data_IF_458142096097
#
_entry.id   IF_458142096097
#
_cell.length_a   1.000
_cell.length_b   1.000
_cell.length_c   1.000
_cell.angle_alpha   90.00
_cell.angle_beta   90.00
_cell.angle_gamma   90.00
#
_symmetry.space_group_name_H-M   'P 1'
#
loop_
_entity.id
_entity.type
_entity.pdbx_description
1 polymer ?
#
# COMPACT_ATOMS: atom_id res chain seq x y z
N UNK A 1 -6.50 -28.23 33.21
CA UNK A 1 -6.17 -27.81 31.69
C UNK A 1 -6.81 -26.53 31.84
N UNK A 2 -6.23 -25.97 30.89
CA UNK A 2 -6.77 -23.92 30.55
C UNK A 2 -7.00 -23.93 29.24
N UNK A 3 -8.27 -23.29 28.83
CA UNK A 3 -8.56 -23.59 27.48
C UNK A 3 -8.85 -22.15 26.98
N UNK A 4 -8.19 -21.99 26.36
CA UNK A 4 -8.30 -20.71 25.09
C UNK A 4 -9.11 -20.47 24.14
N UNK A 5 -10.29 -19.44 24.18
CA UNK A 5 -10.80 -19.36 22.96
C UNK A 5 -9.78 -18.27 21.77
N UNK A 6 -9.37 -18.89 20.81
CA UNK A 6 -8.58 -18.26 19.76
C UNK A 6 -9.73 -18.22 18.35
N UNK A 7 -10.08 -16.83 18.12
CA UNK A 7 -11.04 -16.16 17.04
C UNK A 7 -10.09 -15.34 16.02
N UNK A 8 -10.22 -16.60 14.63
CA UNK A 8 -9.11 -15.75 13.28
C UNK A 8 -10.72 -14.97 12.66
N UNK A 9 -9.94 -13.84 12.47
CA UNK A 9 -10.59 -12.81 11.11
C UNK A 9 -10.05 -12.63 9.98
N UNK A 10 -10.74 -13.00 8.92
CA UNK A 10 -9.88 -13.06 7.77
C UNK A 10 -10.55 -11.95 6.80
N UNK A 11 -9.37 -11.18 6.21
CA UNK A 11 -10.13 -9.52 5.82
C UNK A 11 -10.85 -9.47 4.66
N UNK A 12 -11.63 -8.54 4.35
CA UNK A 12 -12.65 -8.73 3.62
C UNK A 12 -12.01 -8.14 2.09
N UNK A 13 -10.58 -8.81 1.38
CA UNK A 13 -10.42 -8.40 0.89
C UNK A 13 -10.52 -9.34 -0.45
N UNK A 14 -10.41 -9.23 -1.92
CA UNK A 14 -10.32 -10.07 -3.16
C UNK A 14 -8.92 -11.15 -2.56
N UNK A 15 -9.39 -12.53 -2.81
CA UNK A 15 -7.99 -13.28 -2.99
C UNK A 15 -7.48 -13.53 -1.62
N UNK A 16 -8.78 -13.74 -0.08
CA UNK A 16 -7.98 -13.22 0.93
C UNK A 16 -8.31 -14.39 1.96
N UNK A 17 -8.78 -15.55 1.09
CA UNK A 17 -8.91 -17.55 1.43
C UNK A 17 -7.65 -17.97 1.18
N UNK A 18 -8.14 -19.16 1.81
CA UNK A 18 -6.80 -19.80 2.01
C UNK A 18 -7.78 -21.08 2.06
N UNK A 19 -7.25 -22.63 1.43
CA UNK A 19 -7.42 -23.47 1.60
C UNK A 19 -6.65 -24.25 2.41
N UNK A 20 -5.17 -23.88 2.78
CA UNK A 20 -4.15 -24.70 3.51
C UNK A 20 -4.46 -24.60 4.37
N UNK A 21 -3.57 -25.68 5.18
CA UNK A 21 -3.74 -25.80 6.68
C UNK A 21 -2.92 -24.86 7.53
N UNK A 22 -4.21 -24.55 8.37
CA UNK A 22 -3.41 -23.17 9.66
C UNK A 22 -2.90 -23.59 10.47
N UNK A 23 -1.68 -23.50 11.25
CA UNK A 23 -1.42 -24.18 12.90
C UNK A 23 -1.11 -22.98 13.75
N UNK A 24 -1.50 -22.80 14.81
CA UNK A 24 -1.12 -21.55 15.70
C UNK A 24 -0.54 -22.18 16.90
N UNK A 25 0.22 -21.44 17.01
CA UNK A 25 0.94 -21.46 18.50
C UNK A 25 0.63 -20.21 19.46
N UNK A 26 0.92 -20.49 20.74
CA UNK A 26 0.39 -19.14 21.71
C UNK A 26 1.61 -19.14 22.50
N UNK A 27 2.19 -17.89 22.70
CA UNK A 27 3.34 -17.56 23.27
C UNK A 27 2.97 -16.75 24.63
N UNK A 28 3.31 -17.13 26.06
CA UNK A 28 2.73 -15.76 26.86
C UNK A 28 4.13 -16.11 27.76
N UNK A 29 4.09 -15.08 29.01
CA UNK A 29 5.20 -15.33 29.82
C UNK A 29 5.58 -16.40 30.77
N UNK A 30 4.54 -16.93 31.24
CA UNK A 30 4.83 -18.82 32.21
C UNK A 30 4.91 -19.84 30.69
N UNK A 31 5.12 -19.69 29.69
CA UNK A 31 4.89 -20.73 28.39
C UNK A 31 4.69 -20.86 27.43
N UNK A 32 4.24 -21.59 26.71
CA UNK A 32 4.29 -22.15 25.31
C UNK A 32 3.28 -23.10 25.15
N UNK A 33 2.38 -22.69 24.31
CA UNK A 33 1.30 -23.70 23.83
C UNK A 33 2.08 -24.93 23.02
N UNK A 34 1.69 -25.83 22.51
CA UNK A 34 2.19 -26.72 21.70
C UNK A 34 1.47 -26.15 20.04
N UNK A 35 1.84 -26.38 18.98
CA UNK A 35 1.73 -26.02 17.92
C UNK A 35 0.04 -26.89 17.42
N UNK A 36 -1.07 -26.44 17.35
CA UNK A 36 -2.15 -27.09 17.33
C UNK A 36 -2.85 -26.82 15.73
N UNK A 37 -3.04 -27.67 15.03
CA UNK A 37 -4.16 -27.62 13.73
C UNK A 37 -5.63 -26.92 14.02
N UNK A 38 -5.61 -25.96 13.25
CA UNK A 38 -6.59 -24.89 13.43
C UNK A 38 -7.99 -25.31 12.43
N UNK A 39 -8.81 -26.59 12.71
CA UNK A 39 -9.19 -27.12 11.92
C UNK A 39 -10.77 -26.37 11.05
N UNK A 40 -10.90 -26.50 10.07
CA UNK A 40 -12.71 -26.83 9.73
C UNK A 40 -12.14 -26.30 8.12
N UNK A 41 -12.66 -26.71 7.14
CA UNK A 41 -13.27 -26.85 5.67
C UNK A 41 -13.88 -25.57 5.56
N UNK A 42 -12.94 -24.55 4.99
CA UNK A 42 -13.80 -23.52 4.32
C UNK A 42 -14.09 -22.53 5.63
N UNK A 43 -13.13 -22.51 6.75
CA UNK A 43 -13.08 -21.31 7.54
C UNK A 43 -12.72 -20.41 7.47
N UNK A 44 -11.61 -20.12 6.12
CA UNK A 44 -11.16 -19.53 5.89
C UNK A 44 -11.09 -18.53 4.81
N UNK A 45 -12.45 -18.32 4.35
CA UNK A 45 -13.12 -17.79 3.45
C UNK A 45 -12.78 -15.87 3.84
N UNK A 46 -12.98 -15.61 3.06
CA UNK A 46 -12.73 -13.79 2.60
C UNK A 46 -13.94 -13.12 3.87
N UNK A 47 -13.50 -12.49 4.90
CA UNK A 47 -14.58 -11.81 5.38
C UNK A 47 -15.30 -12.59 6.76
N UNK A 48 -14.83 -13.96 6.54
CA UNK A 48 -15.32 -14.77 7.85
C UNK A 48 -14.57 -14.49 9.16
N UNK A 49 -15.26 -15.11 10.30
CA UNK A 49 -15.03 -15.22 11.69
C UNK A 49 -14.83 -16.48 11.99
N UNK A 50 -14.11 -17.06 12.65
CA UNK A 50 -14.13 -18.34 12.94
C UNK A 50 -13.17 -18.78 14.11
N UNK A 51 -14.03 -19.16 15.15
CA UNK A 51 -13.50 -19.30 16.55
C UNK A 51 -13.31 -20.93 16.94
N UNK A 52 -12.27 -21.18 17.68
CA UNK A 52 -11.83 -22.40 18.12
C UNK A 52 -10.96 -22.41 19.56
N UNK A 53 -11.29 -23.69 19.96
CA UNK A 53 -10.55 -23.43 21.27
C UNK A 53 -9.05 -24.37 21.46
N UNK A 54 -8.02 -24.55 22.03
CA UNK A 54 -7.04 -24.71 22.12
C UNK A 54 -6.38 -24.91 23.58
N UNK A 55 -5.81 -26.19 24.59
CA UNK A 55 -6.14 -26.60 25.05
C UNK A 55 -4.41 -26.51 25.87
N UNK A 56 -4.63 -26.05 27.03
CA UNK A 56 -3.08 -25.78 27.38
C UNK A 56 -3.35 -26.96 28.72
N UNK A 57 -1.99 -27.31 29.12
CA UNK A 57 -2.20 -28.32 30.88
C UNK A 57 -2.21 -27.17 31.85
N UNK A 58 -1.53 -26.51 31.39
CA UNK A 58 -1.67 -24.85 32.53
C UNK A 58 -2.07 -23.59 32.22
N UNK A 59 -2.08 -22.75 32.42
CA UNK A 59 -2.23 -21.81 32.15
C UNK A 59 -0.88 -21.28 31.89
N UNK A 60 -1.08 -20.13 30.62
CA UNK A 60 0.86 -20.36 29.48
C UNK A 60 0.85 -18.45 30.56
N UNK A 61 0.43 -17.66 31.53
CA UNK A 61 0.34 -16.72 32.17
C UNK A 61 -0.24 -15.78 30.38
N UNK A 62 0.29 -14.24 30.53
CA UNK A 62 -0.06 -13.39 29.81
C UNK A 62 0.77 -13.39 28.56
N UNK A 63 -0.27 -13.56 27.58
CA UNK A 63 0.28 -13.63 25.73
C UNK A 63 0.66 -12.25 25.19
N UNK A 64 1.80 -12.72 25.14
CA UNK A 64 2.27 -11.43 24.13
C UNK A 64 2.95 -11.94 22.68
N UNK A 65 2.66 -12.49 22.46
CA UNK A 65 3.02 -13.32 20.90
C UNK A 65 1.65 -14.32 20.62
N UNK A 66 2.14 -14.41 18.98
CA UNK A 66 1.37 -15.67 18.57
C UNK A 66 2.13 -16.27 17.67
N UNK A 67 2.26 -17.29 16.76
CA UNK A 67 2.67 -18.14 15.68
C UNK A 67 2.00 -18.47 14.63
N UNK A 68 1.53 -18.06 13.32
CA UNK A 68 1.53 -18.69 12.42
C UNK A 68 1.88 -19.61 11.30
N UNK A 69 1.30 -20.70 10.85
CA UNK A 69 2.19 -21.41 10.43
C UNK A 69 1.00 -22.38 9.14
N UNK A 70 1.47 -21.72 7.84
CA UNK A 70 0.63 -22.19 7.09
C UNK A 70 1.32 -23.07 5.89
N UNK A 71 0.67 -24.36 6.01
CA UNK A 71 1.22 -25.38 5.74
C UNK A 71 0.37 -25.47 4.16
N UNK A 72 1.35 -25.93 3.60
CA UNK A 72 0.77 -26.16 1.93
C UNK A 72 0.32 -27.88 1.78
N UNK A 73 -0.95 -28.08 1.13
CA UNK A 73 -1.22 -29.13 0.87
C UNK A 73 -0.97 -29.53 0.05
N UNK A 74 -0.57 -30.82 -0.12
CA UNK A 74 0.18 -31.46 -1.66
C UNK A 74 -0.84 -31.62 -2.51
N UNK A 75 -0.29 -31.18 -3.88
CA UNK A 75 -1.36 -30.85 -5.08
C UNK A 75 -2.46 -29.89 -5.12
N UNK A 76 -2.32 -29.59 -3.99
CA UNK A 76 -3.04 -27.48 -4.15
C UNK A 76 -2.35 -26.50 -4.99
N UNK A 77 -2.55 -25.76 -5.80
CA UNK A 77 -1.97 -24.38 -6.01
C UNK A 77 -1.87 -23.76 -4.85
N UNK A 78 -0.68 -23.08 -4.91
CA UNK A 78 -0.42 -22.12 -3.78
C UNK A 78 -1.03 -20.87 -3.41
N UNK A 79 -1.58 -20.58 -2.10
CA UNK A 79 -2.58 -19.69 -2.26
C UNK A 79 -1.91 -18.69 -1.11
N UNK A 80 -2.47 -17.69 -1.09
CA UNK A 80 -2.01 -16.36 -0.43
C UNK A 80 -2.68 -16.32 0.75
N UNK A 81 -2.98 -16.03 2.22
CA UNK A 81 -3.87 -16.06 2.94
C UNK A 81 -3.96 -14.52 3.73
N UNK A 82 -5.03 -13.86 3.79
CA UNK A 82 -4.91 -12.13 4.64
C UNK A 82 -5.46 -12.43 5.47
N UNK A 83 -5.08 -12.92 6.71
CA UNK A 83 -5.66 -12.33 8.02
C UNK A 83 -5.63 -11.51 8.41
N UNK A 84 -6.59 -10.83 8.91
CA UNK A 84 -6.65 -9.36 9.34
C UNK A 84 -6.50 -9.25 10.89
N UNK A 85 -6.57 -10.14 11.57
CA UNK A 85 -6.35 -10.42 13.44
C UNK A 85 -6.74 -11.95 13.69
N UNK A 86 -5.84 -12.22 14.84
CA UNK A 86 -6.18 -13.09 16.03
C UNK A 86 -6.30 -12.55 17.27
N UNK A 87 -7.81 -13.12 17.91
CA UNK A 87 -8.01 -12.60 18.92
C UNK A 87 -8.28 -13.71 20.26
N UNK A 88 -7.81 -13.92 20.91
CA UNK A 88 -7.64 -14.84 22.26
C UNK A 88 -7.85 -14.81 23.16
N UNK A 89 -8.97 -15.08 23.39
CA UNK A 89 -10.09 -15.03 25.04
C UNK A 89 -9.01 -16.01 26.04
N UNK A 90 -8.34 -15.92 27.30
CA UNK A 90 -7.69 -16.77 28.54
C UNK A 90 -8.99 -17.52 29.33
N UNK A 91 -8.12 -18.21 29.83
CA UNK A 91 -8.71 -19.02 30.91
C UNK A 91 -9.30 -17.85 32.10
N UNK A 92 -8.42 -17.33 32.50
CA UNK A 92 -8.81 -15.96 33.13
C UNK A 92 -10.14 -14.96 32.71
N UNK A 93 -9.97 -15.12 31.69
CA UNK A 93 -10.99 -13.91 31.11
C UNK A 93 -10.54 -12.61 30.15
N UNK A 94 -9.39 -12.86 30.41
CA UNK A 94 -8.49 -11.56 29.43
C UNK A 94 -8.91 -12.01 28.48
N UNK A 95 -8.78 -10.82 27.26
CA UNK A 95 -9.12 -10.79 25.84
C UNK A 95 -7.63 -10.51 25.35
N UNK A 96 -6.86 -10.92 24.33
CA UNK A 96 -5.54 -10.49 23.91
C UNK A 96 -6.14 -10.69 22.11
N UNK A 97 -5.58 -9.16 21.80
CA UNK A 97 -5.66 -8.60 20.29
C UNK A 97 -4.54 -8.64 19.81
N UNK A 98 -4.35 -9.77 18.18
CA UNK A 98 -2.54 -10.08 17.60
C UNK A 98 -3.70 -9.51 15.90
N UNK A 99 -2.95 -7.96 15.91
CA UNK A 99 -3.48 -7.56 14.49
C UNK A 99 -2.25 -7.95 13.73
N UNK A 100 -2.60 -7.94 12.41
CA UNK A 100 -1.55 -8.73 11.79
C UNK A 100 -2.10 -8.18 10.17
N UNK A 101 -3.07 -8.00 9.79
CA UNK A 101 -3.31 -7.03 8.52
C UNK A 101 -2.35 -7.25 7.26
N UNK A 102 -1.74 -8.12 7.27
CA UNK A 102 -0.74 -8.51 6.26
C UNK A 102 -0.88 -10.29 5.51
N UNK A 103 -0.46 -10.51 4.14
CA UNK A 103 -0.65 -11.72 3.15
C UNK A 103 0.38 -12.22 4.08
N UNK A 104 0.22 -13.65 4.07
CA UNK A 104 0.65 -14.99 4.49
C UNK A 104 1.10 -15.85 3.25
N UNK A 105 2.10 -15.85 2.46
CA UNK A 105 1.98 -15.97 0.85
C UNK A 105 3.09 -17.54 1.26
N UNK A 106 3.82 -17.66 2.06
CA UNK A 106 4.87 -18.70 2.08
C UNK A 106 4.43 -19.58 2.97
N UNK A 107 5.44 -20.46 3.22
CA UNK A 107 5.21 -21.88 3.99
C UNK A 107 6.04 -21.89 5.21
N UNK A 108 6.02 -20.06 5.54
CA UNK A 108 7.16 -20.34 6.94
C UNK A 108 6.31 -19.87 8.13
N UNK A 109 6.98 -19.50 9.42
CA UNK A 109 5.98 -19.74 10.34
C UNK A 109 6.34 -17.81 10.56
N UNK A 110 5.38 -17.51 11.04
CA UNK A 110 4.83 -15.87 11.05
C UNK A 110 4.86 -15.70 12.44
N UNK A 111 5.17 -14.73 12.88
CA UNK A 111 4.81 -14.73 14.47
C UNK A 111 4.65 -12.97 14.75
N UNK A 112 3.22 -12.70 15.27
CA UNK A 112 2.51 -11.49 15.58
C UNK A 112 2.51 -11.21 16.75
N UNK A 113 3.08 -9.72 17.23
CA UNK A 113 2.82 -9.16 18.75
C UNK A 113 1.07 -8.59 18.82
N UNK A 114 0.45 -9.05 20.32
CA UNK A 114 -0.23 -8.50 20.66
C UNK A 114 -0.20 -6.98 20.42
N UNK A 115 -1.65 -6.45 20.13
CA UNK A 115 -1.86 -5.14 19.80
C UNK A 115 -1.73 -3.83 20.42
N UNK A 116 -1.56 -4.07 21.61
CA UNK A 116 -0.59 -2.87 22.48
C UNK A 116 0.81 -2.64 21.91
N UNK A 117 0.89 -0.95 22.07
CA UNK A 117 1.79 -0.95 21.21
C UNK A 117 3.37 -0.56 22.04
N UNK A 118 4.22 -0.71 21.87
CA UNK A 118 5.37 -1.47 22.93
C UNK A 118 7.21 -0.37 22.21
N UNK A 119 7.84 0.33 23.06
CA UNK A 119 8.43 0.70 23.04
C UNK A 119 9.83 -0.47 22.84
N UNK A 120 10.94 -0.39 22.29
CA UNK A 120 12.02 -1.54 22.76
C UNK A 120 12.27 -1.57 23.96
N UNK A 121 12.23 -0.32 24.96
CA UNK A 121 12.88 -0.59 26.29
C UNK A 121 11.68 -1.05 27.45
N UNK A 122 10.14 -0.87 26.63
CA UNK A 122 8.85 -1.82 27.31
C UNK A 122 9.05 -3.25 26.87
N UNK A 123 9.77 -3.32 26.27
CA UNK A 123 9.84 -5.36 25.96
C UNK A 123 10.66 -5.73 27.49
N UNK A 124 9.85 -6.52 27.70
CA UNK A 124 10.68 -7.33 29.43
C UNK A 124 11.04 -8.57 28.92
N UNK A 125 10.15 -9.16 28.20
CA UNK A 125 10.39 -10.79 27.12
C UNK A 125 11.20 -10.99 27.01
N UNK A 126 11.81 -12.11 27.22
CA UNK A 126 13.73 -11.92 26.15
C UNK A 126 12.99 -12.75 24.98
N UNK A 127 12.19 -13.63 24.73
CA UNK A 127 11.27 -13.82 23.18
C UNK A 127 10.98 -12.50 22.59
N UNK A 128 9.96 -11.84 23.55
CA UNK A 128 10.32 -10.80 22.65
C UNK A 128 10.52 -10.00 21.85
N UNK A 129 11.76 -9.56 22.37
CA UNK A 129 13.04 -9.11 22.25
C UNK A 129 13.46 -9.77 21.24
N UNK A 130 13.77 -10.70 21.59
CA UNK A 130 14.75 -11.65 19.97
C UNK A 130 13.32 -11.58 18.87
N UNK A 131 12.04 -11.93 19.22
CA UNK A 131 11.46 -11.47 17.93
C UNK A 131 11.22 -10.42 17.37
N UNK A 132 11.47 -9.05 18.05
CA UNK A 132 11.69 -7.58 17.13
C UNK A 132 12.85 -7.48 16.74
N UNK A 133 13.73 -8.01 16.96
CA UNK A 133 15.19 -8.14 16.32
C UNK A 133 15.60 -9.15 15.12
N UNK A 134 14.20 -9.76 14.94
CA UNK A 134 14.49 -10.86 14.04
C UNK A 134 13.52 -10.06 12.98
N UNK A 135 12.10 -9.63 13.25
CA UNK A 135 11.18 -8.64 12.10
C UNK A 135 12.07 -7.56 11.96
N UNK A 136 13.05 -6.67 12.55
CA UNK A 136 13.98 -5.58 11.83
C UNK A 136 14.49 -5.70 10.78
N UNK A 137 15.55 -6.98 11.70
CA UNK A 137 16.63 -7.88 10.43
C UNK A 137 15.64 -8.45 9.07
N UNK A 138 14.62 -8.89 9.00
CA UNK A 138 13.69 -9.04 8.08
C UNK A 138 13.51 -7.92 7.08
N UNK A 139 13.03 -7.16 8.04
CA UNK A 139 12.29 -5.77 7.35
C UNK A 139 13.79 -4.90 6.48
N UNK A 140 15.18 -5.01 6.85
CA UNK A 140 15.95 -4.31 6.58
C UNK A 140 16.31 -4.91 5.01
N UNK A 141 15.93 -6.56 4.91
CA UNK A 141 16.27 -7.12 3.80
C UNK A 141 15.14 -6.97 2.75
N UNK A 142 13.78 -7.09 3.20
CA UNK A 142 12.60 -6.75 2.23
C UNK A 142 12.16 -5.11 2.07
N UNK A 143 13.06 -4.32 2.70
CA UNK A 143 12.98 -2.60 2.47
C UNK A 143 14.47 -2.18 1.97
N UNK A 144 15.00 -2.62 1.13
CA UNK A 144 16.57 -1.93 0.78
C UNK A 144 15.49 -1.03 0.14
N UNK A 145 16.87 0.41 0.09
CA UNK A 145 17.23 1.36 -1.05
C UNK A 145 17.60 1.08 -2.03
N UNK A 146 17.39 2.12 -2.70
CA UNK A 146 17.71 1.84 -4.53
C UNK A 146 18.46 3.52 -4.96
N UNK A 147 19.56 3.62 -5.60
CA UNK A 147 19.61 4.89 -6.37
C UNK A 147 18.71 4.81 -8.01
N UNK A 148 17.53 5.51 -7.45
CA UNK A 148 16.89 5.40 -9.37
C UNK A 148 17.80 6.24 -10.52
N UNK A 149 18.09 7.51 -10.02
CA UNK A 149 18.82 8.59 -10.62
C UNK A 149 19.82 9.21 -9.84
N UNK A 150 21.08 9.80 -10.20
CA UNK A 150 21.91 10.83 -9.66
C UNK A 150 21.50 12.10 -9.11
N UNK A 151 20.92 12.17 -7.79
CA UNK A 151 20.75 14.07 -7.30
C UNK A 151 19.21 14.13 -6.95
N UNK A 152 18.40 12.58 -7.39
CA UNK A 152 17.07 12.19 -6.39
C UNK A 152 17.23 11.48 -5.39
N UNK A 153 16.62 11.64 -4.50
CA UNK A 153 15.92 11.14 -3.12
C UNK A 153 15.92 9.30 -3.77
N UNK A 154 16.75 8.72 -2.49
CA UNK A 154 16.59 7.24 -2.53
C UNK A 154 15.35 7.06 -2.92
N UNK A 155 15.14 5.30 -3.44
CA UNK A 155 13.70 4.78 -3.41
C UNK A 155 13.66 3.40 -2.91
N UNK A 156 12.57 2.72 -2.93
CA UNK A 156 12.43 1.29 -2.53
C UNK A 156 13.50 0.37 -3.75
N UNK A 157 14.55 -0.18 -3.98
CA UNK A 157 14.50 -1.42 -4.50
C UNK A 157 13.59 -2.45 -4.51
N UNK A 158 13.20 -2.32 -6.11
CA UNK A 158 12.60 -3.15 -6.77
C UNK A 158 12.58 -3.17 -8.20
N UNK A 159 12.67 -4.45 -8.72
CA UNK A 159 12.99 -4.66 -10.32
C UNK A 159 11.55 -4.66 -11.16
N UNK A 160 10.10 -4.87 -10.65
CA UNK A 160 9.10 -4.40 -10.80
C UNK A 160 8.33 -4.44 -9.43
N UNK A 161 7.13 -4.21 -10.12
CA UNK A 161 5.72 -3.62 -8.74
C UNK A 161 5.81 -5.04 -8.34
N UNK A 162 5.30 -5.88 -8.90
CA UNK A 162 5.51 -7.45 -8.27
C UNK A 162 6.29 -8.02 -7.20
N UNK A 163 7.68 -7.67 -7.45
CA UNK A 163 8.88 -7.66 -6.85
C UNK A 163 8.51 -7.35 -5.33
N UNK A 164 7.66 -5.55 -5.17
CA UNK A 164 7.62 -5.60 -3.51
C UNK A 164 7.17 -6.58 -2.57
N UNK A 165 7.27 -6.32 -1.45
CA UNK A 165 6.43 -7.18 -0.35
C UNK A 165 5.57 -6.81 -0.55
N UNK A 166 4.58 -7.95 -0.69
CA UNK A 166 3.09 -8.26 -0.98
C UNK A 166 2.25 -7.04 -0.16
N UNK A 167 2.68 -6.72 1.04
CA UNK A 167 1.84 -5.77 2.15
C UNK A 167 1.56 -4.86 1.16
N UNK A 168 3.10 -4.28 0.71
CA UNK A 168 2.81 -2.98 -0.22
C UNK A 168 1.95 -3.24 -1.62
N UNK A 169 2.07 -3.91 -2.42
CA UNK A 169 1.75 -4.07 -3.56
C UNK A 169 0.28 -3.32 -3.42
N UNK A 170 -0.55 -3.17 -4.40
CA UNK A 170 -1.79 -3.02 -4.62
C UNK A 170 -2.86 -4.40 -4.50
N UNK A 171 -3.55 -3.90 -4.14
CA UNK A 171 -4.66 -5.08 -3.99
C UNK A 171 -5.06 -5.35 -5.54
N UNK A 172 -5.50 -6.47 -5.64
CA UNK A 172 -6.27 -7.13 -7.09
C UNK A 172 -7.28 -5.88 -7.65
N UNK A 173 -8.00 -5.98 -6.55
CA UNK A 173 -9.47 -4.47 -7.02
C UNK A 173 -8.79 -3.59 -7.60
N UNK A 174 -7.36 -2.48 -6.93
CA UNK A 174 -6.99 -1.97 -6.86
C UNK A 174 -6.41 -1.48 -8.61
N UNK A 175 -5.46 -2.80 -8.58
CA UNK A 175 -5.37 -3.02 -9.89
C UNK A 175 -6.22 -3.06 -11.41
N UNK A 176 -7.28 -4.05 -11.10
CA UNK A 176 -8.14 -4.12 -12.24
C UNK A 176 -8.40 -2.50 -12.48
N UNK A 177 -9.34 -1.95 -11.06
CA UNK A 177 -9.79 -0.35 -10.59
C UNK A 177 -8.86 0.24 -11.96
N UNK A 178 -7.17 0.72 -11.52
CA UNK A 178 -6.39 1.75 -12.26
C UNK A 178 -6.16 1.07 -13.51
N UNK A 179 -6.48 -0.16 -14.34
CA UNK A 179 -5.88 -0.70 -15.10
C UNK A 179 -7.27 -0.40 -16.14
N UNK A 180 -8.52 -0.42 -15.65
CA UNK A 180 -9.30 -0.37 -16.28
C UNK A 180 -9.62 1.32 -16.70
N UNK A 181 -9.57 1.62 -15.71
CA UNK A 181 -9.96 3.39 -15.94
C UNK A 181 -8.75 4.25 -16.82
N UNK A 182 -7.45 3.25 -16.88
CA UNK A 182 -6.12 3.52 -18.05
C UNK A 182 -6.92 3.68 -19.16
N UNK A 183 -7.70 2.00 -19.35
CA UNK A 183 -7.73 1.71 -20.92
C UNK A 183 -9.20 2.29 -21.23
N UNK A 184 -10.05 2.46 -20.52
CA UNK A 184 -11.26 3.27 -21.30
C UNK A 184 -10.74 4.58 -21.66
N UNK A 185 -9.88 5.32 -20.66
CA UNK A 185 -9.54 6.65 -21.35
C UNK A 185 -9.06 6.96 -22.67
N UNK A 186 -7.54 5.92 -22.62
CA UNK A 186 -6.82 5.72 -23.90
C UNK A 186 -8.03 5.38 -24.83
N UNK A 187 -9.05 4.80 -25.03
CA UNK A 187 -9.81 3.77 -26.01
C UNK A 187 -10.75 4.88 -26.16
N UNK A 188 -11.36 6.21 -25.73
CA UNK A 188 -12.09 6.74 -25.92
C UNK A 188 -11.33 7.67 -26.96
N UNK A 189 -9.93 8.38 -26.56
CA UNK A 189 -8.97 8.95 -27.08
C UNK A 189 -8.66 8.48 -28.48
N UNK A 190 -8.56 7.33 -28.45
CA UNK A 190 -8.25 6.29 -29.43
C UNK A 190 -9.85 6.37 -30.63
N UNK A 191 -10.49 6.12 -29.97
CA UNK A 191 -11.87 6.09 -31.28
C UNK A 191 -11.92 7.57 -31.71
N UNK A 192 -11.82 8.65 -30.74
CA UNK A 192 -12.05 10.27 -31.35
C UNK A 192 -10.47 9.98 -32.51
N UNK A 193 -9.79 9.76 -32.29
CA UNK A 193 -8.71 9.84 -33.75
C UNK A 193 -8.00 11.10 -32.47
N UNK A 194 -7.82 10.83 -31.36
CA UNK A 194 -6.80 12.14 -30.63
C UNK A 194 -5.78 11.19 -30.18
N UNK A 195 -5.86 10.34 -29.62
CA UNK A 195 -4.42 9.42 -29.03
C UNK A 195 -3.44 9.49 -30.16
N UNK A 196 -3.66 9.41 -31.34
CA UNK A 196 -2.32 9.42 -32.40
C UNK A 196 -2.15 10.26 -33.13
N UNK A 197 -2.89 11.32 -33.26
CA UNK A 197 -2.85 12.39 -33.83
C UNK A 197 -1.77 13.20 -33.71
N UNK A 198 -0.65 13.52 -34.77
CA UNK A 198 0.34 13.58 -35.13
C UNK A 198 0.36 15.62 -35.71
N UNK A 199 -0.69 15.85 -35.95
CA UNK A 199 -1.62 17.33 -36.84
C UNK A 199 -1.41 18.44 -35.94
N UNK A 200 -1.36 19.42 -36.50
CA UNK A 200 -1.42 21.11 -35.34
C UNK A 200 -3.23 20.88 -35.98
N UNK A 201 -3.41 21.41 -34.26
CA UNK A 201 -4.61 21.89 -34.27
C UNK A 201 -4.78 23.18 -35.12
N UNK A 202 -5.95 23.32 -36.21
CA UNK A 202 -6.24 24.74 -36.97
C UNK A 202 -6.86 25.77 -36.00
N UNK A 203 -7.48 25.04 -35.16
CA UNK A 203 -8.59 26.42 -34.17
C UNK A 203 -8.13 25.55 -32.92
N UNK A 204 -8.38 26.65 -31.98
CA UNK A 204 -8.45 26.71 -30.61
C UNK A 204 -9.69 26.05 -29.93
N UNK A 205 -10.53 26.29 -30.75
CA UNK A 205 -11.74 25.97 -30.87
C UNK A 205 -11.90 23.90 -30.64
N UNK A 206 -10.78 23.64 -31.85
CA UNK A 206 -11.09 21.83 -31.53
C UNK A 206 -10.70 21.53 -30.26
N UNK A 207 -9.81 22.39 -29.52
CA UNK A 207 -9.07 21.53 -28.38
C UNK A 207 -10.43 21.30 -27.29
N UNK A 208 -11.45 21.52 -27.59
CA UNK A 208 -12.71 21.29 -26.90
C UNK A 208 -13.24 20.10 -26.90
N UNK A 209 -12.82 19.47 -28.02
CA UNK A 209 -12.81 17.89 -28.54
C UNK A 209 -12.48 17.11 -27.43
N UNK A 210 -11.28 17.30 -27.06
CA UNK A 210 -10.33 17.06 -25.66
C UNK A 210 -11.42 16.43 -24.20
N UNK A 211 -11.96 18.23 -24.03
CA UNK A 211 -12.48 17.95 -22.41
C UNK A 211 -14.14 17.76 -22.24
N UNK A 212 -14.31 17.57 -23.50
CA UNK A 212 -15.99 17.00 -24.02
C UNK A 212 -16.05 15.80 -22.51
N UNK A 213 -15.05 14.66 -22.15
CA UNK A 213 -15.86 13.37 -22.03
C UNK A 213 -15.02 13.85 -20.22
N UNK A 214 -14.38 14.50 -19.68
CA UNK A 214 -13.72 14.79 -18.11
C UNK A 214 -14.15 15.90 -17.83
N UNK A 215 -15.64 16.79 -17.66
CA UNK A 215 -15.21 18.14 -17.15
C UNK A 215 -15.72 18.20 -16.48
N UNK A 216 -14.71 18.69 -14.69
CA UNK A 216 -15.65 18.43 -13.75
C UNK A 216 -15.76 20.32 -13.24
N UNK A 217 -17.00 20.20 -12.06
CA UNK A 217 -17.62 21.84 -11.75
C UNK A 217 -16.17 22.78 -11.63
N UNK A 218 -14.83 22.69 -11.42
CA UNK A 218 -13.58 22.82 -11.22
C UNK A 218 -13.07 22.97 -12.41
N UNK A 219 -13.22 22.98 -13.50
CA UNK A 219 -12.54 23.28 -14.48
C UNK A 219 -12.92 24.90 -14.97
N UNK A 220 -13.88 25.39 -14.36
CA UNK A 220 -14.21 26.77 -14.84
C UNK A 220 -13.96 27.49 -13.64
N UNK A 221 -13.55 27.32 -12.48
CA UNK A 221 -13.63 27.89 -10.91
C UNK A 221 -12.91 28.30 -10.44
N UNK A 222 -11.82 29.51 -10.21
CA UNK A 222 -10.98 29.89 -9.09
C UNK A 222 -10.99 30.14 -8.11
N UNK A 223 -9.93 29.95 -7.03
CA UNK A 223 -10.16 30.15 -5.50
C UNK A 223 -9.08 30.17 -5.06
N UNK A 224 -8.79 31.53 -4.14
CA UNK A 224 -7.22 32.19 -4.14
C UNK A 224 -7.12 32.36 -2.35
N UNK A 225 -6.31 32.21 -2.37
CA UNK A 225 -5.28 32.03 -0.82
C UNK A 225 -5.11 33.83 -0.49
N UNK A 226 -4.39 33.78 0.83
CA UNK A 226 -4.43 35.52 0.85
C UNK A 226 -2.91 36.14 1.05
N UNK A 227 -2.96 37.10 -0.05
CA UNK A 227 -1.41 37.88 -0.17
C UNK A 227 -2.00 39.12 -1.69
N UNK A 228 -1.75 40.41 -1.37
CA UNK A 228 -2.40 41.10 -2.59
C UNK A 228 -1.52 41.25 -3.88
N UNK A 229 -0.34 40.98 -3.83
CA UNK A 229 0.66 40.85 -4.79
C UNK A 229 1.51 39.34 -4.54
N UNK A 230 0.94 38.47 -5.47
CA UNK A 230 2.26 37.21 -5.78
C UNK A 230 3.13 37.26 -7.19
N UNK A 231 3.91 36.68 -6.30
CA UNK A 231 5.18 36.08 -7.38
C UNK A 231 5.30 34.87 -7.47
N UNK A 232 5.20 34.24 -8.98
CA UNK A 232 5.54 32.96 -9.03
C UNK A 232 6.71 33.13 -10.25
N UNK A 233 7.99 32.34 -9.80
CA UNK A 233 9.09 32.57 -10.05
C UNK A 233 9.49 30.95 -10.70
N UNK A 234 9.89 30.95 -11.51
CA UNK A 234 9.57 29.61 -12.06
C UNK A 234 10.93 29.01 -12.88
N UNK A 235 12.26 30.28 -12.11
CA UNK A 235 13.34 29.75 -12.75
C UNK A 235 14.32 28.50 -12.45
N UNK A 236 13.66 27.49 -11.31
CA UNK A 236 14.12 26.28 -11.32
C UNK A 236 13.61 25.54 -13.02
N UNK A 237 13.04 25.65 -13.77
CA UNK A 237 12.91 25.52 -15.33
C UNK A 237 14.43 25.94 -16.09
N UNK A 238 14.96 27.14 -15.77
CA UNK A 238 15.93 27.41 -16.52
C UNK A 238 17.48 26.60 -16.44
N UNK A 239 18.29 27.24 -17.70
CA UNK A 239 18.57 25.76 -17.74
C UNK A 239 18.18 24.79 -18.38
N UNK A 240 16.85 23.92 -18.19
CA UNK A 240 16.15 22.48 -18.23
C UNK A 240 16.77 22.21 -19.56
N UNK A 241 17.06 21.31 -20.38
CA UNK A 241 17.02 20.20 -21.47
C UNK A 241 16.00 19.89 -21.83
N UNK A 242 15.25 20.52 -22.96
CA UNK A 242 13.63 20.21 -23.39
C UNK A 242 13.68 18.75 -24.01
N UNK A 243 12.90 18.25 -24.07
CA UNK A 243 12.71 16.72 -25.10
C UNK A 243 12.67 17.27 -26.13
N UNK A 244 12.62 16.28 -27.22
CA UNK A 244 12.54 16.14 -28.67
C UNK A 244 11.66 15.08 -28.97
N UNK A 245 10.25 15.46 -29.28
CA UNK A 245 9.33 14.54 -29.23
C UNK A 245 8.75 14.27 -30.80
N UNK A 246 8.57 13.03 -31.62
CA UNK A 246 8.42 12.93 -33.07
C UNK A 246 9.76 13.62 -33.84
N UNK A 247 11.08 14.04 -33.18
CA UNK A 247 11.99 14.10 -34.25
C UNK A 247 12.21 15.83 -34.40
N UNK A 248 10.94 16.40 -33.29
CA UNK A 248 10.93 17.83 -33.45
C UNK A 248 10.70 18.68 -31.81
N UNK A 249 12.08 19.36 -31.98
CA UNK A 249 12.79 20.35 -30.69
C UNK A 249 11.76 20.90 -29.64
N UNK A 250 11.46 20.79 -28.66
CA UNK A 250 10.55 21.21 -27.82
C UNK A 250 11.18 22.39 -27.11
N UNK A 251 11.15 23.71 -26.27
CA UNK A 251 10.96 24.27 -25.50
C UNK A 251 10.64 24.65 -24.36
N UNK A 252 11.60 25.08 -23.62
CA UNK A 252 11.09 25.38 -22.28
C UNK A 252 11.58 26.66 -21.93
N UNK A 253 10.64 27.34 -20.54
CA UNK A 253 11.01 28.71 -20.34
C UNK A 253 11.02 28.29 -19.08
N UNK A 254 11.94 29.90 -18.14
CA UNK A 254 11.52 30.03 -16.51
C UNK A 254 10.82 31.27 -16.81
N UNK A 255 9.48 31.55 -16.72
CA UNK A 255 9.26 32.99 -16.36
C UNK A 255 9.03 33.27 -15.24
N UNK A 256 9.04 34.68 -14.98
CA UNK A 256 8.30 35.38 -13.22
C UNK A 256 7.59 35.83 -13.20
N UNK A 257 6.27 35.73 -13.13
CA UNK A 257 5.11 36.11 -13.16
C UNK A 257 4.29 36.49 -11.76
N UNK A 258 3.70 37.98 -11.82
CA UNK A 258 3.83 39.18 -10.89
C UNK A 258 1.97 39.21 -10.89
N UNK A 259 1.11 38.73 -9.74
CA UNK A 259 -0.32 38.66 -9.89
C UNK A 259 -0.67 39.62 -8.91
N UNK A 260 -1.95 40.27 -9.18
CA UNK A 260 -2.22 41.29 -8.01
C UNK A 260 -3.55 40.91 -7.63
N UNK A 261 -4.07 40.77 -6.65
CA UNK A 261 -5.63 40.20 -6.11
C UNK A 261 -6.86 41.51 -6.59
N UNK A 262 -7.62 41.48 -6.84
CA UNK A 262 -9.20 42.47 -6.23
C UNK A 262 -10.02 41.99 -5.48
N UNK A 263 -10.72 42.83 -4.83
CA UNK A 263 -11.30 42.76 -3.36
C UNK A 263 -11.75 41.11 -3.05
N UNK A 264 -12.72 40.56 -3.49
CA UNK A 264 -13.63 39.60 -3.42
C UNK A 264 -13.14 38.25 -3.05
N UNK A 265 -12.11 38.31 -1.88
CA UNK A 265 -11.36 37.45 -1.14
C UNK A 265 -11.69 36.40 -0.38
N UNK A 266 -11.44 35.14 -1.19
CA UNK A 266 -11.70 33.87 -0.11
C UNK A 266 -10.58 32.79 -0.67
N UNK A 267 -10.00 32.06 0.28
CA UNK A 267 -9.85 30.40 0.55
C UNK A 267 -8.98 30.29 1.80
N UNK A 268 -9.27 28.95 2.29
CA UNK A 268 -7.69 28.65 3.43
C UNK A 268 -8.08 27.23 4.04
N UNK A 269 -7.09 26.56 4.06
CA UNK A 269 -6.44 25.17 4.68
C UNK A 269 -6.51 25.16 6.01
N UNK A 270 -6.62 23.46 6.34
CA UNK A 270 -6.28 23.37 8.20
C UNK A 270 -6.46 21.75 8.27
N UNK A 271 -4.67 21.52 8.08
CA UNK A 271 -3.97 20.12 8.03
C UNK A 271 -4.39 18.66 7.76
N UNK A 272 -3.15 17.91 7.46
CA UNK A 272 -3.37 16.69 7.07
C UNK A 272 -2.13 16.11 8.50
N UNK A 273 -2.57 15.38 8.87
CA UNK A 273 -1.75 14.34 9.75
C UNK A 273 -1.41 13.16 9.15
N UNK A 274 -0.38 12.49 9.10
CA UNK A 274 -0.05 11.17 8.16
C UNK A 274 0.02 9.88 9.30
N UNK A 275 -1.01 9.15 9.83
CA UNK A 275 -0.91 7.42 10.34
C UNK A 275 -0.67 6.55 9.16
N UNK A 276 -0.07 5.45 9.36
CA UNK A 276 0.19 4.08 8.68
C UNK A 276 -0.79 4.05 7.36
N UNK A 277 -2.15 4.23 7.53
CA UNK A 277 -2.82 3.88 6.19
C UNK A 277 -2.33 5.39 5.12
N UNK A 278 -1.59 5.93 5.32
CA UNK A 278 -1.39 6.95 4.16
C UNK A 278 0.40 6.65 3.22
N UNK A 279 0.83 5.90 3.70
CA UNK A 279 1.52 4.77 3.16
C UNK A 279 1.50 3.85 2.13
N UNK A 280 -0.24 3.39 2.50
CA UNK A 280 -0.76 2.08 1.46
C UNK A 280 -0.48 2.42 -0.14
N UNK A 281 -0.27 1.70 -1.30
CA UNK A 281 0.17 1.73 -2.10
C UNK A 281 1.04 2.48 -2.58
N UNK A 282 2.13 3.38 -1.94
CA UNK A 282 2.85 4.79 -1.96
C UNK A 282 3.77 3.56 -3.02
N UNK A 283 4.40 2.96 -2.46
CA UNK A 283 6.02 2.74 -2.91
C UNK A 283 5.27 1.73 -4.56
N UNK A 284 4.34 0.83 -4.86
CA UNK A 284 3.56 -0.05 -5.61
C UNK A 284 3.86 1.37 -6.73
N UNK A 285 2.88 2.60 -6.61
CA UNK A 285 2.33 3.10 -7.36
C UNK A 285 3.80 4.04 -7.67
N UNK A 286 4.63 4.58 -6.98
CA UNK A 286 6.05 5.15 -7.60
C UNK A 286 6.68 3.76 -8.32
N UNK A 287 6.69 2.48 -8.10
CA UNK A 287 7.71 1.30 -8.62
C UNK A 287 6.78 1.76 -10.18
N UNK A 288 5.43 1.98 -10.58
CA UNK A 288 4.89 1.84 -11.53
C UNK A 288 5.08 3.07 -12.70
N UNK A 289 5.11 4.22 -11.52
CA UNK A 289 6.01 5.52 -12.34
C UNK A 289 6.87 5.56 -12.60
N UNK A 290 7.92 4.73 -12.28
CA UNK A 290 9.35 4.79 -12.29
C UNK A 290 9.15 3.66 -13.29
N UNK A 291 8.79 2.74 -13.88
CA UNK A 291 8.45 1.97 -15.18
C UNK A 291 7.89 2.32 -16.21
N UNK A 292 6.37 3.16 -15.88
CA UNK A 292 5.96 3.29 -17.17
C UNK A 292 5.35 4.77 -17.34
N UNK A 293 6.32 5.46 -16.43
CA UNK A 293 5.93 6.91 -17.02
C UNK A 293 7.12 8.08 -16.65
N UNK A 294 7.70 7.51 -16.01
CA UNK A 294 9.68 8.53 -16.16
C UNK A 294 10.48 7.62 -16.62
N UNK A 295 10.54 6.41 -16.83
CA UNK A 295 11.58 5.58 -17.57
C UNK A 295 12.08 6.02 -18.79
N UNK A 296 12.99 5.63 -19.56
CA UNK A 296 13.31 6.36 -20.80
C UNK A 296 12.43 5.72 -22.12
N UNK A 297 11.59 5.08 -22.15
CA UNK A 297 10.73 5.00 -23.15
C UNK A 297 9.39 5.23 -22.56
N UNK A 298 8.93 5.34 -21.16
CA UNK A 298 7.76 5.93 -20.27
C UNK A 298 7.24 7.57 -21.20
N UNK A 299 5.58 7.36 -20.48
CA UNK A 299 4.83 8.27 -21.24
C UNK A 299 5.59 9.84 -21.63
N UNK A 300 6.09 10.52 -20.07
CA UNK A 300 7.31 11.47 -20.17
C UNK A 300 8.14 11.58 -21.44
N UNK A 301 8.49 10.99 -21.95
CA UNK A 301 9.41 11.37 -23.23
C UNK A 301 8.62 10.91 -24.55
N UNK A 302 7.74 10.34 -24.54
CA UNK A 302 7.20 10.31 -25.81
C UNK A 302 6.11 11.82 -25.90
#
# INVERSE_FOLDING_TARGET
MANYEVTVFVGNIAGANTFNNIFIKLVGEDGESEREWIMGAFSFIRGKVSSYTLFCPVSIGKLFLIELDKQCLPLFPEDSWYPAKVEVKSPEGDTYNFPIYRWVTDDMVHCFREGKALRVFDDNHHLAIKYRQLELKQREKDYCWHVYAEGMPHCMKAESPSSLPCEVQFSFTKTVELAYTVYTGVIELKLKGLADRKEKWTNIDDVDQVFCCKRTHISDDNSGRKGNIFLCDYKRLDGVKANTINGKKQYLMAPLVLLHRTPDDELMPIAIQLLMPHTRYTLHINSLARKLLISETGVFTQ
#
